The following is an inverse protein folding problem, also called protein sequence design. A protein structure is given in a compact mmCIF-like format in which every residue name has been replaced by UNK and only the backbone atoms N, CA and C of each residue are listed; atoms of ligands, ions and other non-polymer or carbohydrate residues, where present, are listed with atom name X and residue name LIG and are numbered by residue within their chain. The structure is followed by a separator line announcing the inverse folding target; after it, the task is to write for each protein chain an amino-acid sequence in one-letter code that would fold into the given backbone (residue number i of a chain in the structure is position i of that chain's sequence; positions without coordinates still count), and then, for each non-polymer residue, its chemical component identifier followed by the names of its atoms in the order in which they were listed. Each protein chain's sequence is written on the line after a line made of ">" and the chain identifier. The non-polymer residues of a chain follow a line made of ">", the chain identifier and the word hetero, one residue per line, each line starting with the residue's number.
data_IF_879112638218
#
_entry.id   IF_879112638218
#
_cell.length_a   1.000
_cell.length_b   1.000
_cell.length_c   1.000
_cell.angle_alpha   90.00
_cell.angle_beta   90.00
_cell.angle_gamma   90.00
#
_symmetry.space_group_name_H-M   'P 1'
#
loop_
_entity.id
_entity.type
_entity.pdbx_description
1 polymer ?
#
# COMPACT_ATOMS: atom_id res chain seq x y z
N UNK A 1 -11.18 45.96 -26.98
CA UNK A 1 -11.21 44.45 -26.72
C UNK A 1 -9.77 43.76 -27.20
N UNK A 2 -8.64 44.06 -26.54
CA UNK A 2 -8.23 43.70 -25.13
C UNK A 2 -8.02 42.60 -24.64
N UNK A 3 -6.90 42.17 -24.97
CA UNK A 3 -6.15 41.04 -24.39
C UNK A 3 -5.11 40.04 -25.73
N UNK A 4 -3.69 40.66 -25.43
CA UNK A 4 -2.78 40.01 -24.68
C UNK A 4 -2.39 38.88 -25.16
N UNK A 5 -1.50 38.62 -26.28
CA UNK A 5 -0.54 37.30 -26.31
C UNK A 5 0.73 37.85 -25.74
N UNK A 6 0.80 37.74 -24.36
CA UNK A 6 2.46 37.12 -23.94
C UNK A 6 2.45 36.72 -22.60
N UNK A 7 2.95 35.44 -22.83
CA UNK A 7 3.44 34.94 -21.24
C UNK A 7 3.87 33.40 -22.12
N UNK A 8 5.50 33.87 -22.20
CA UNK A 8 6.66 32.91 -22.54
C UNK A 8 7.72 33.91 -22.77
N UNK A 9 7.89 34.15 -21.31
CA UNK A 9 9.34 34.88 -20.24
C UNK A 9 9.07 35.04 -18.51
N UNK A 10 10.36 35.38 -17.97
CA UNK A 10 10.09 35.82 -16.70
C UNK A 10 9.16 34.76 -15.88
N UNK A 11 9.55 33.76 -15.46
CA UNK A 11 9.77 32.84 -14.21
C UNK A 11 11.31 32.11 -14.42
N UNK A 12 11.88 32.91 -14.09
CA UNK A 12 14.00 32.23 -13.89
C UNK A 12 14.48 33.67 -13.64
N UNK A 13 14.65 33.70 -12.29
CA UNK A 13 14.80 34.14 -11.29
C UNK A 13 14.31 34.96 -10.13
N UNK A 14 14.02 34.28 -9.10
CA UNK A 14 14.28 34.35 -7.47
C UNK A 14 14.74 33.51 -7.18
N UNK A 15 15.81 32.71 -7.56
CA UNK A 15 16.64 31.51 -6.15
C UNK A 15 17.79 32.60 -5.54
N UNK A 16 17.13 33.25 -4.33
CA UNK A 16 17.98 34.14 -3.81
C UNK A 16 18.83 33.43 -2.62
N UNK A 17 19.87 32.95 -3.49
CA UNK A 17 21.11 32.21 -2.44
C UNK A 17 21.95 33.90 -2.36
N UNK A 18 21.25 34.51 -0.96
CA UNK A 18 22.10 34.92 -0.12
C UNK A 18 22.37 34.45 1.39
N UNK A 19 23.31 33.99 0.93
CA UNK A 19 24.11 34.01 2.45
C UNK A 19 23.65 33.77 3.76
N UNK A 20 23.64 32.12 4.38
CA UNK A 20 23.94 31.77 5.90
C UNK A 20 25.23 31.16 5.59
N UNK A 21 26.11 32.30 5.36
CA UNK A 21 27.06 32.34 6.29
C UNK A 21 27.09 31.83 7.30
N UNK A 22 27.35 30.54 8.03
CA UNK A 22 28.12 30.09 9.18
C UNK A 22 29.11 30.98 9.84
N UNK A 23 29.40 32.02 10.61
CA UNK A 23 30.69 31.86 11.37
C UNK A 23 31.35 31.21 12.18
N UNK A 24 32.91 30.43 11.98
CA UNK A 24 33.70 29.53 12.48
C UNK A 24 33.98 30.48 13.70
N UNK A 25 33.47 29.70 15.15
CA UNK A 25 34.69 29.77 16.17
C UNK A 25 34.08 31.26 17.26
N UNK A 26 33.54 31.30 18.20
CA UNK A 26 34.04 32.07 19.73
C UNK A 26 33.69 30.87 20.33
N UNK A 27 35.01 30.20 21.09
CA UNK A 27 35.49 28.97 22.14
C UNK A 27 34.88 29.73 23.44
N UNK A 28 34.00 30.35 24.41
CA UNK A 28 33.81 31.01 25.08
C UNK A 28 33.53 29.77 26.64
N UNK A 29 34.73 29.28 27.37
CA UNK A 29 34.89 28.27 27.94
C UNK A 29 33.89 29.16 29.20
N UNK A 30 32.35 28.44 29.76
CA UNK A 30 31.84 28.96 30.63
C UNK A 30 31.83 27.82 31.82
N UNK A 31 32.74 28.56 32.71
CA UNK A 31 33.22 27.08 34.04
C UNK A 31 32.34 27.28 35.31
N UNK A 32 31.23 27.14 35.18
CA UNK A 32 30.27 26.89 36.26
C UNK A 32 29.06 25.85 35.69
N UNK A 33 29.27 24.69 37.37
CA UNK A 33 27.92 23.90 38.20
C UNK A 33 27.71 22.65 37.37
N UNK A 34 28.95 21.91 37.33
CA UNK A 34 28.62 20.59 37.29
C UNK A 34 27.59 20.12 38.29
N UNK A 35 26.59 20.59 38.06
CA UNK A 35 25.08 19.43 39.03
C UNK A 35 25.21 18.13 38.37
N UNK A 36 25.81 17.22 38.87
CA UNK A 36 25.86 15.68 38.74
C UNK A 36 24.70 15.28 38.42
N UNK A 37 24.36 14.88 37.70
CA UNK A 37 23.34 14.42 36.54
C UNK A 37 23.20 13.18 37.23
N UNK A 38 22.23 12.49 38.14
CA UNK A 38 22.27 11.30 38.56
C UNK A 38 21.25 10.88 37.60
N UNK A 39 22.56 9.97 36.84
CA UNK A 39 21.82 9.24 35.63
C UNK A 39 21.32 8.09 36.07
N UNK A 40 20.09 8.01 36.36
CA UNK A 40 19.02 7.42 36.59
C UNK A 40 18.95 6.13 35.28
N UNK A 41 20.08 5.30 35.77
CA UNK A 41 20.13 3.98 34.76
C UNK A 41 19.09 2.96 34.75
N UNK A 42 18.49 2.62 33.95
CA UNK A 42 17.06 1.47 33.94
C UNK A 42 17.94 0.63 34.64
N UNK A 43 16.72 0.29 35.42
CA UNK A 43 16.77 -0.79 36.61
C UNK A 43 16.53 -2.18 35.71
N UNK A 44 17.48 -3.41 35.66
CA UNK A 44 16.87 -4.49 35.09
C UNK A 44 15.85 -5.25 35.33
N UNK A 45 14.95 -4.90 36.44
CA UNK A 45 13.75 -5.37 37.11
C UNK A 45 12.30 -4.72 35.71
N UNK A 46 12.81 -3.49 35.31
CA UNK A 46 12.13 -2.83 34.40
C UNK A 46 12.03 -3.15 33.08
N UNK A 47 13.34 -3.69 32.64
CA UNK A 47 13.41 -4.55 31.14
C UNK A 47 12.52 -6.00 31.41
N UNK A 48 12.83 -6.64 32.43
CA UNK A 48 12.15 -7.84 32.52
C UNK A 48 10.54 -7.67 32.99
N UNK A 49 9.95 -6.84 33.34
CA UNK A 49 8.61 -6.44 33.27
C UNK A 49 8.40 -5.72 31.93
N UNK A 50 8.98 -5.21 31.81
CA UNK A 50 8.29 -4.80 29.92
C UNK A 50 8.54 -5.96 28.78
N UNK A 51 9.14 -7.15 29.26
CA UNK A 51 9.65 -7.80 28.28
C UNK A 51 8.74 -9.23 28.16
N UNK A 52 8.12 -9.47 29.60
CA UNK A 52 7.27 -10.10 30.05
C UNK A 52 5.69 -10.20 29.58
N UNK A 53 5.35 -8.43 29.36
CA UNK A 53 3.96 -8.12 29.19
C UNK A 53 4.31 -8.26 27.69
N UNK A 54 5.54 -7.75 27.05
CA UNK A 54 5.51 -7.84 25.47
C UNK A 54 5.20 -9.44 25.02
N UNK A 55 5.49 -10.28 25.62
CA UNK A 55 5.69 -11.39 25.28
C UNK A 55 3.86 -12.16 25.71
N UNK A 56 3.40 -11.44 26.48
CA UNK A 56 1.55 -12.16 26.82
C UNK A 56 0.98 -11.65 25.70
N UNK A 57 1.31 -9.94 25.26
CA UNK A 57 0.35 -9.59 24.16
C UNK A 57 0.49 -9.95 22.72
N UNK A 58 2.09 -9.94 22.70
CA UNK A 58 2.41 -10.76 21.31
C UNK A 58 1.47 -12.59 21.37
N UNK A 59 1.95 -12.69 21.99
CA UNK A 59 0.73 -14.66 22.19
C UNK A 59 -0.34 -14.30 21.79
N UNK A 60 -1.11 -13.60 22.33
CA UNK A 60 -2.59 -12.99 22.31
C UNK A 60 -2.88 -12.23 20.74
N UNK A 61 -1.75 -11.52 20.07
CA UNK A 61 -2.15 -11.05 19.06
C UNK A 61 -1.93 -12.23 17.71
N UNK A 62 -0.88 -12.71 17.75
CA UNK A 62 -0.43 -13.89 17.14
C UNK A 62 -2.32 -15.01 16.41
N UNK A 63 -2.71 -15.32 18.21
CA UNK A 63 -4.04 -15.99 17.85
C UNK A 63 -5.04 -15.32 17.36
N UNK A 64 -5.22 -13.83 17.67
CA UNK A 64 -6.32 -13.43 16.85
C UNK A 64 -6.36 -12.87 15.46
N UNK A 65 -5.04 -12.70 14.91
CA UNK A 65 -5.09 -12.06 13.76
C UNK A 65 -4.69 -13.19 12.49
N UNK A 66 -4.36 -14.16 13.13
CA UNK A 66 -4.24 -15.67 12.23
C UNK A 66 -5.57 -15.32 11.87
N UNK A 67 -6.63 -16.13 11.99
CA UNK A 67 -7.90 -17.02 11.80
C UNK A 67 -8.25 -15.60 10.78
N UNK A 68 -8.09 -14.24 11.56
CA UNK A 68 -8.79 -13.06 10.88
C UNK A 68 -8.40 -12.86 9.26
N UNK A 69 -6.76 -13.18 9.38
CA UNK A 69 -6.39 -12.96 7.93
C UNK A 69 -6.94 -13.88 6.90
N UNK A 70 -7.30 -15.20 7.32
CA UNK A 70 -7.62 -16.27 6.29
C UNK A 70 -8.96 -15.57 6.09
N UNK A 71 -10.04 -15.11 7.18
CA UNK A 71 -11.47 -14.69 6.20
C UNK A 71 -11.16 -13.86 5.68
N UNK A 72 -10.33 -12.92 6.25
CA UNK A 72 -10.45 -11.67 5.04
C UNK A 72 -9.85 -12.31 3.58
N UNK A 73 -8.67 -12.95 3.62
CA UNK A 73 -8.41 -13.55 2.19
C UNK A 73 -9.63 -14.53 1.40
N UNK A 74 -10.49 -15.14 2.16
CA UNK A 74 -12.20 -15.68 1.85
C UNK A 74 -12.98 -14.20 1.03
N UNK A 75 -12.90 -12.94 1.93
CA UNK A 75 -13.59 -12.35 1.55
C UNK A 75 -12.86 -11.79 0.25
N UNK A 76 -12.10 -11.51 0.26
CA UNK A 76 -11.15 -11.14 -1.11
C UNK A 76 -11.31 -11.86 -1.95
N UNK A 77 -11.33 -13.38 -1.97
CA UNK A 77 -11.75 -14.00 -2.96
C UNK A 77 -13.05 -14.58 -3.54
N UNK A 78 -14.62 -13.91 -2.42
CA UNK A 78 -16.09 -14.08 -3.15
C UNK A 78 -15.75 -12.42 -3.88
N UNK A 79 -15.08 -11.58 -3.70
CA UNK A 79 -15.26 -10.47 -4.00
C UNK A 79 -14.46 -10.20 -5.60
N UNK A 80 -13.56 -10.60 -5.67
CA UNK A 80 -12.76 -11.11 -6.63
C UNK A 80 -13.50 -11.88 -7.61
N UNK A 81 -14.44 -12.96 -7.25
CA UNK A 81 -15.03 -13.39 -8.41
C UNK A 81 -16.70 -12.49 -8.49
N UNK A 82 -17.12 -12.07 -7.67
CA UNK A 82 -18.18 -11.16 -7.78
C UNK A 82 -18.15 -10.15 -8.99
N UNK A 83 -16.60 -9.10 -8.94
CA UNK A 83 -16.65 -8.26 -9.87
C UNK A 83 -15.66 -8.90 -11.52
N UNK A 84 -15.10 -10.07 -11.21
CA UNK A 84 -15.09 -11.19 -12.50
C UNK A 84 -16.49 -11.25 -13.08
N UNK A 85 -17.95 -11.70 -12.34
CA UNK A 85 -18.67 -11.91 -13.07
C UNK A 85 -19.25 -10.85 -13.39
N UNK A 86 -19.16 -9.19 -12.82
CA UNK A 86 -20.10 -8.44 -13.44
C UNK A 86 -18.81 -7.99 -14.61
N UNK A 87 -17.97 -8.15 -14.65
CA UNK A 87 -17.02 -7.80 -16.12
C UNK A 87 -17.60 -9.29 -17.05
N UNK A 88 -17.47 -10.16 -17.19
CA UNK A 88 -18.27 -11.34 -17.78
C UNK A 88 -19.60 -10.58 -18.24
N UNK A 89 -20.53 -10.35 -17.55
CA UNK A 89 -21.75 -9.93 -17.90
C UNK A 89 -21.56 -8.30 -18.89
N UNK A 90 -21.21 -7.92 -18.38
CA UNK A 90 -20.51 -6.56 -19.08
C UNK A 90 -20.50 -6.91 -20.46
N UNK A 91 -18.92 -8.27 -20.52
CA UNK A 91 -19.01 -8.60 -21.71
C UNK A 91 -19.87 -8.88 -22.55
N UNK A 92 -20.98 -10.01 -21.89
CA UNK A 92 -22.16 -10.62 -22.88
C UNK A 92 -23.02 -9.27 -23.04
N UNK A 93 -23.13 -8.24 -22.24
CA UNK A 93 -24.38 -7.17 -22.96
C UNK A 93 -23.60 -6.22 -24.16
N UNK A 94 -21.91 -6.31 -24.22
CA UNK A 94 -21.81 -5.51 -25.37
C UNK A 94 -21.19 -6.45 -26.71
N UNK A 95 -20.93 -7.76 -26.46
CA UNK A 95 -20.44 -8.97 -27.43
C UNK A 95 -21.82 -9.94 -28.05
N UNK A 96 -22.54 -10.22 -27.02
CA UNK A 96 -23.82 -11.17 -27.37
C UNK A 96 -23.51 -12.52 -26.82
N UNK A 97 -22.29 -12.94 -26.32
CA UNK A 97 -21.46 -14.24 -25.87
C UNK A 97 -20.89 -14.07 -25.11
N UNK A 98 -20.49 -14.79 -23.83
CA UNK A 98 -19.63 -14.78 -22.59
C UNK A 98 -18.37 -15.28 -23.38
N UNK A 99 -17.15 -14.93 -22.71
CA UNK A 99 -15.70 -14.62 -23.09
C UNK A 99 -15.30 -16.27 -22.95
N UNK A 100 -14.52 -16.55 -23.65
CA UNK A 100 -13.94 -18.06 -23.61
C UNK A 100 -13.06 -18.20 -22.65
N UNK A 101 -12.26 -17.21 -22.00
CA UNK A 101 -11.65 -17.12 -20.84
C UNK A 101 -10.88 -16.18 -20.06
N UNK A 102 -10.77 -15.96 -19.02
CA UNK A 102 -10.26 -14.47 -18.25
C UNK A 102 -9.29 -14.28 -19.64
N UNK A 103 -8.91 -14.73 -20.09
CA UNK A 103 -7.03 -13.95 -21.11
C UNK A 103 -8.00 -13.40 -21.93
N UNK A 104 -9.07 -13.41 -22.39
CA UNK A 104 -10.08 -12.52 -23.42
C UNK A 104 -10.29 -11.49 -22.62
N UNK A 105 -10.80 -11.51 -21.28
CA UNK A 105 -11.27 -10.18 -20.54
C UNK A 105 -10.06 -9.08 -20.24
N UNK A 106 -8.92 -10.05 -20.33
CA UNK A 106 -7.74 -8.43 -19.99
C UNK A 106 -7.43 -8.28 -21.64
N UNK A 107 -7.33 -9.14 -22.70
CA UNK A 107 -7.15 -8.61 -23.90
C UNK A 107 -8.08 -7.63 -24.64
N UNK A 108 -9.55 -7.49 -23.95
CA UNK A 108 -10.43 -6.78 -24.77
C UNK A 108 -10.60 -5.43 -23.25
N UNK A 109 -9.69 -5.75 -22.67
CA UNK A 109 -8.87 -4.60 -21.87
C UNK A 109 -10.12 -4.31 -20.14
N UNK A 110 -10.98 -5.01 -20.36
CA UNK A 110 -11.80 -5.55 -19.27
C UNK A 110 -10.87 -5.60 -17.77
N UNK A 111 -9.70 -6.05 -17.74
CA UNK A 111 -9.04 -6.67 -16.79
C UNK A 111 -7.68 -5.52 -17.16
N UNK A 112 -7.11 -4.93 -16.16
CA UNK A 112 -5.90 -3.85 -16.64
C UNK A 112 -4.68 -5.22 -16.17
N UNK A 113 -3.20 -5.61 -16.79
CA UNK A 113 -2.47 -6.22 -17.16
C UNK A 113 -0.72 -5.23 -17.14
N UNK A 114 -1.27 -4.07 -17.42
CA UNK A 114 0.49 -3.16 -17.81
C UNK A 114 0.88 -3.06 -16.83
N UNK A 115 0.74 -3.10 -15.02
CA UNK A 115 1.88 -2.90 -13.97
C UNK A 115 1.97 -3.81 -13.71
N UNK A 116 2.56 -4.01 -12.80
CA UNK A 116 3.62 -5.19 -12.28
C UNK A 116 2.68 -5.89 -10.84
N UNK A 117 2.36 -4.59 -10.28
CA UNK A 117 0.62 -5.08 -9.27
C UNK A 117 -0.56 -5.84 -10.02
N UNK A 118 -0.43 -5.43 -11.06
CA UNK A 118 -1.60 -5.79 -12.03
C UNK A 118 -1.32 -6.98 -12.36
N UNK A 119 -0.26 -7.68 -12.54
CA UNK A 119 0.16 -8.71 -13.30
C UNK A 119 0.14 -9.62 -12.14
N UNK A 120 0.39 -9.65 -11.20
CA UNK A 120 0.41 -10.21 -9.82
C UNK A 120 -1.08 -10.70 -9.29
N UNK A 121 -1.79 -9.74 -9.79
CA UNK A 121 -3.48 -9.46 -9.31
C UNK A 121 -4.04 -10.26 -10.33
N UNK A 122 -3.90 -10.63 -11.78
CA UNK A 122 -3.94 -11.22 -12.63
C UNK A 122 -3.63 -13.04 -12.72
N UNK A 123 -2.14 -13.29 -11.87
CA UNK A 123 -1.99 -14.24 -11.30
C UNK A 123 -2.66 -14.81 -10.18
N UNK A 124 -3.42 -14.01 -9.60
CA UNK A 124 -4.42 -14.61 -8.48
C UNK A 124 -6.09 -14.84 -9.44
N UNK A 125 -6.45 -14.29 -9.98
CA UNK A 125 -7.48 -14.30 -10.51
C UNK A 125 -7.91 -15.57 -12.01
N UNK A 126 -6.12 -15.93 -12.30
CA UNK A 126 -6.26 -16.69 -13.31
C UNK A 126 -6.01 -18.35 -12.63
N UNK A 127 -6.27 -18.37 -11.06
CA UNK A 127 -6.42 -19.74 -10.44
C UNK A 127 -8.03 -19.73 -10.19
N UNK A 128 -8.66 -18.73 -10.54
CA UNK A 128 -10.23 -19.15 -10.17
C UNK A 128 -11.29 -20.20 -11.62
N UNK A 129 -11.67 -20.98 -10.44
CA UNK A 129 -12.62 -21.73 -11.92
C UNK A 129 -13.62 -20.78 -13.04
N UNK A 130 -13.48 -21.41 -14.12
CA UNK A 130 -14.19 -20.20 -15.33
C UNK A 130 -15.18 -21.18 -15.99
N UNK A 131 -16.60 -21.12 -15.81
CA UNK A 131 -17.49 -22.02 -16.96
C UNK A 131 -17.80 -20.93 -17.94
N UNK A 132 -17.47 -21.64 -19.06
CA UNK A 132 -17.45 -20.91 -20.26
C UNK A 132 -19.19 -20.91 -21.13
N UNK A 133 -19.66 -21.62 -20.68
CA UNK A 133 -21.31 -21.79 -20.78
C UNK A 133 -22.17 -20.84 -20.27
N UNK A 134 -21.87 -21.06 -18.84
CA UNK A 134 -22.46 -20.01 -18.35
C UNK A 134 -21.91 -18.50 -17.60
N UNK A 135 -20.74 -18.47 -18.49
CA UNK A 135 -19.92 -16.65 -17.95
C UNK A 135 -19.52 -17.06 -16.88
N UNK A 136 -19.50 -17.72 -15.84
CA UNK A 136 -19.66 -17.86 -14.31
C UNK A 136 -17.88 -17.71 -13.85
N UNK A 137 -17.05 -17.30 -12.49
CA UNK A 137 -16.15 -17.76 -12.23
C UNK A 137 -16.93 -18.21 -10.56
N UNK A 138 -15.84 -18.96 -9.97
CA UNK A 138 -16.07 -20.18 -9.25
C UNK A 138 -14.51 -20.07 -8.61
N UNK A 139 -14.78 -19.99 -7.03
CA UNK A 139 -13.53 -20.02 -6.16
C UNK A 139 -13.35 -21.33 -5.97
N UNK A 140 -12.22 -21.97 -6.68
CA UNK A 140 -11.78 -23.35 -6.07
C UNK A 140 -11.72 -24.01 -5.50
N UNK A 141 -12.75 -25.11 -5.11
CA UNK A 141 -12.48 -26.11 -3.95
C UNK A 141 -11.51 -26.75 -3.81
N UNK A 142 -11.02 -26.70 -2.31
CA UNK A 142 -10.05 -27.58 -2.24
C UNK A 142 -9.91 -28.72 -2.17
#
# INVERSE_FOLDING_TARGET
>A
MGSASESKKEQARRFNIRSCLCPPETFHQEVLNMKRNKKNGFSLLEVIAAVVILAVVAAATVATVAPMRQKSEDKLAIQDVASLNAMSQTYYLEKGYFPSSIAYLVREGYIANTTDSEKTRYKKLAKYTYDKATGTFSIPTP
#
